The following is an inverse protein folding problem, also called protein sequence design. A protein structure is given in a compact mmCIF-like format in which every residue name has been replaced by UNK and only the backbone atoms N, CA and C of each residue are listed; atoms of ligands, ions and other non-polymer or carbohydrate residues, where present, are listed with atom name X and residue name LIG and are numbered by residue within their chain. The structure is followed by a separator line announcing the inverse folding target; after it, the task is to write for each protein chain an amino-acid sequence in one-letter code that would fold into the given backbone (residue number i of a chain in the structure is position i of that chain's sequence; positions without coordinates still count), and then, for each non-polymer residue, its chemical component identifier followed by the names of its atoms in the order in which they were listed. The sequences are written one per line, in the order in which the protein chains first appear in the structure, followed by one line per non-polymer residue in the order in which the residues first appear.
data_IF_569215952110
#
_entry.id   IF_569215952110
#
_cell.length_a   1.000
_cell.length_b   1.000
_cell.length_c   1.000
_cell.angle_alpha   90.00
_cell.angle_beta   90.00
_cell.angle_gamma   90.00
#
_symmetry.space_group_name_H-M   'P 1'
#
loop_
_entity.id
_entity.type
_entity.pdbx_description
1 polymer ?
#
# COMPACT_ATOMS: atom_id res chain seq x y z
N UNK A 1 1.68 -12.77 6.16
CA UNK A 1 0.51 -12.42 5.33
C UNK A 1 0.13 -14.15 4.59
N UNK A 2 -0.78 -14.30 4.42
CA UNK A 2 -1.17 -15.43 3.45
C UNK A 2 -1.67 -14.87 1.48
N UNK A 3 -0.89 -14.31 0.79
CA UNK A 3 -1.18 -13.90 -0.22
C UNK A 3 -1.86 -14.95 -1.37
N UNK A 4 -1.97 -15.96 -1.04
CA UNK A 4 -3.45 -17.21 -2.11
C UNK A 4 -4.08 -16.95 -1.55
N UNK A 5 -4.79 -16.86 -0.32
CA UNK A 5 -6.21 -16.17 0.02
C UNK A 5 -6.45 -14.94 -0.38
N UNK A 6 -5.62 -14.06 -1.06
CA UNK A 6 -5.94 -12.41 -1.31
C UNK A 6 -6.01 -12.41 -2.93
N UNK A 7 -5.40 -13.22 -3.69
CA UNK A 7 -5.23 -13.59 -5.22
C UNK A 7 -7.04 -14.34 -5.44
N UNK A 8 -7.06 -15.71 -4.33
CA UNK A 8 -8.32 -16.07 -4.55
C UNK A 8 -9.12 -15.43 -4.83
N UNK A 9 -9.39 -14.22 -3.21
CA UNK A 9 -10.12 -13.68 -3.46
C UNK A 9 -10.50 -12.73 -4.41
N UNK A 10 -9.87 -12.26 -5.42
CA UNK A 10 -9.64 -11.41 -6.67
C UNK A 10 -9.99 -12.24 -7.90
N UNK A 11 -9.75 -13.21 -7.74
CA UNK A 11 -10.07 -14.50 -8.73
C UNK A 11 -11.91 -14.73 -9.01
N UNK A 12 -12.00 -15.02 -7.70
CA UNK A 12 -13.75 -14.95 -7.25
C UNK A 12 -14.72 -13.56 -7.53
N UNK A 13 -13.58 -12.41 -7.51
CA UNK A 13 -14.36 -11.44 -8.19
C UNK A 13 -14.10 -10.97 -9.74
N UNK A 14 -13.33 -11.88 -10.46
CA UNK A 14 -12.49 -11.40 -12.05
C UNK A 14 -11.78 -10.19 -12.06
N UNK A 15 -11.09 -10.01 -10.85
CA UNK A 15 -10.25 -9.01 -10.61
C UNK A 15 -8.76 -9.26 -10.80
N UNK A 16 -8.07 -8.51 -11.37
CA UNK A 16 -6.64 -8.53 -11.38
C UNK A 16 -5.67 -9.12 -10.28
N UNK A 17 -5.37 -10.60 -10.17
CA UNK A 17 -4.47 -10.89 -9.01
C UNK A 17 -3.13 -10.60 -8.94
N UNK A 18 -2.96 -10.32 -10.05
CA UNK A 18 -0.79 -9.54 -10.53
C UNK A 18 -1.00 -8.30 -9.80
N UNK A 19 -2.30 -7.52 -9.06
CA UNK A 19 -1.58 -6.87 -8.35
C UNK A 19 -1.22 -6.66 -6.82
N UNK A 20 -1.70 -8.01 -6.65
CA UNK A 20 -1.28 -8.64 -4.78
C UNK A 20 0.45 -8.99 -5.05
N UNK A 21 0.94 -9.32 -6.63
CA UNK A 21 2.37 -9.73 -6.50
C UNK A 21 2.99 -8.02 -6.38
N UNK A 22 2.64 -6.84 -6.97
CA UNK A 22 2.81 -5.90 -7.15
C UNK A 22 3.48 -5.27 -5.75
N UNK A 23 2.10 -5.36 -5.25
CA UNK A 23 1.97 -4.76 -3.70
C UNK A 23 3.16 -5.18 -2.80
N UNK A 24 2.95 -6.97 -3.16
CA UNK A 24 4.46 -7.78 -1.92
C UNK A 24 5.96 -6.80 -2.80
N UNK A 25 6.22 -6.97 -4.08
CA UNK A 25 7.44 -6.22 -4.60
C UNK A 25 7.96 -5.01 -3.91
N UNK A 26 6.52 -4.16 -3.70
CA UNK A 26 6.73 -2.60 -3.55
C UNK A 26 6.60 -2.85 -1.65
N UNK A 27 6.21 -3.45 -1.43
CA UNK A 27 6.99 -3.56 0.37
C UNK A 27 7.62 -4.54 0.57
N UNK A 28 8.33 -4.99 -0.10
CA UNK A 28 9.89 -5.68 -0.49
C UNK A 28 10.73 -4.47 -0.34
N UNK A 29 10.32 -3.68 -1.52
CA UNK A 29 11.17 -2.63 -1.71
C UNK A 29 11.23 -1.54 -0.95
N UNK A 30 10.14 -1.22 -0.05
CA UNK A 30 9.90 -0.66 1.06
C UNK A 30 10.85 -0.90 2.51
N UNK A 31 10.67 -2.38 2.49
CA UNK A 31 12.02 -2.97 3.76
C UNK A 31 13.07 -2.18 3.00
N UNK A 32 14.07 -2.92 2.36
CA UNK A 32 14.77 -2.45 1.95
C UNK A 32 15.20 -0.56 1.95
N UNK A 33 15.07 -0.56 1.70
CA UNK A 33 14.81 1.01 1.60
C UNK A 33 15.20 1.47 2.69
N UNK A 34 14.25 0.72 4.09
CA UNK A 34 14.12 1.29 5.11
C UNK A 34 15.31 0.65 6.14
N UNK A 35 15.56 -0.80 6.07
CA UNK A 35 16.92 -0.97 6.39
C UNK A 35 18.38 -0.43 5.86
N UNK A 36 18.63 -0.04 4.64
CA UNK A 36 19.28 0.55 4.24
C UNK A 36 19.17 2.64 4.63
N UNK A 37 17.94 3.02 4.68
CA UNK A 37 18.24 4.41 5.84
C UNK A 37 18.49 4.22 6.91
N UNK A 38 17.98 2.89 8.20
CA UNK A 38 18.82 3.08 9.27
C UNK A 38 20.15 3.00 9.08
N UNK A 39 20.89 2.08 8.23
CA UNK A 39 22.13 1.81 8.02
C UNK A 39 22.93 3.07 7.58
N UNK A 40 23.02 4.02 6.96
CA UNK A 40 22.79 5.09 6.47
C UNK A 40 23.03 5.97 8.34
N UNK A 41 21.75 6.01 8.96
CA UNK A 41 21.76 6.57 9.95
C UNK A 41 22.88 6.39 10.96
N UNK A 42 23.10 5.18 11.44
CA UNK A 42 23.85 4.36 12.01
C UNK A 42 25.72 4.87 11.27
N UNK A 43 25.59 5.29 10.28
CA UNK A 43 26.99 5.08 9.70
C UNK A 43 27.32 7.33 10.23
N UNK A 44 25.98 8.01 9.93
CA UNK A 44 26.13 9.63 10.00
C UNK A 44 26.59 9.16 11.83
N UNK A 45 25.37 8.92 12.26
CA UNK A 45 25.82 9.05 13.92
C UNK A 45 27.18 8.48 14.43
N UNK A 46 28.08 7.46 13.54
CA UNK A 46 29.14 7.21 13.85
C UNK A 46 30.20 8.06 13.24
N UNK A 47 30.15 8.77 11.96
CA UNK A 47 30.84 9.79 11.75
C UNK A 47 30.36 11.12 12.47
N UNK A 48 29.65 11.34 13.33
CA UNK A 48 29.75 12.36 13.87
C UNK A 48 30.42 12.41 15.52
N UNK A 49 30.46 11.21 15.59
CA UNK A 49 31.07 10.85 16.98
C UNK A 49 32.39 10.67 17.02
N UNK A 50 33.27 10.80 15.48
CA UNK A 50 34.51 10.71 15.19
C UNK A 50 34.75 12.54 14.97
N UNK A 51 34.02 12.61 14.45
CA UNK A 51 34.34 14.53 14.02
C UNK A 51 34.17 15.33 15.76
N UNK A 52 33.16 14.57 16.89
CA UNK A 52 32.98 15.32 17.99
C UNK A 52 34.04 14.81 18.66
N UNK A 53 35.20 13.88 18.39
CA UNK A 53 36.32 13.26 19.52
C UNK A 53 37.35 14.14 18.18
N UNK A 54 37.61 14.55 17.49
CA UNK A 54 38.59 15.82 17.40
C UNK A 54 38.22 16.72 17.60
N UNK A 55 37.14 17.63 17.57
CA UNK A 55 36.87 18.53 18.03
C UNK A 55 37.26 18.63 19.78
N UNK A 56 37.00 17.80 20.55
CA UNK A 56 37.55 18.01 22.11
C UNK A 56 38.99 17.41 22.44
N UNK A 57 39.58 17.25 21.08
CA UNK A 57 41.16 17.20 21.28
C UNK A 57 41.50 18.38 20.50
N UNK A 58 40.93 19.38 20.36
CA UNK A 58 41.16 20.50 20.03
C UNK A 58 42.05 20.56 18.51
N UNK A 59 41.90 19.19 17.52
CA UNK A 59 42.25 19.01 16.42
C UNK A 59 40.81 19.18 15.39
N UNK A 60 41.50 19.87 13.58
CA UNK A 60 40.46 20.00 13.18
C UNK A 60 40.06 18.11 12.21
N UNK A 61 38.88 18.24 11.86
CA UNK A 61 38.71 16.77 11.70
C UNK A 61 38.72 16.88 10.32
N UNK A 62 39.08 15.69 10.02
CA UNK A 62 39.75 15.36 8.29
C UNK A 62 38.60 15.75 7.62
N UNK A 63 39.09 16.55 6.45
CA UNK A 63 38.07 16.62 5.20
C UNK A 63 37.26 15.53 4.59
N UNK A 64 37.70 14.36 4.45
CA UNK A 64 37.76 13.28 4.36
C UNK A 64 36.21 12.61 5.21
N UNK A 65 36.26 13.39 6.57
CA UNK A 65 34.91 12.56 7.59
C UNK A 65 34.20 13.88 7.37
N UNK A 66 34.17 14.93 6.83
CA UNK A 66 33.36 16.33 6.44
C UNK A 66 32.11 16.15 5.16
N UNK A 67 33.51 14.97 4.11
CA UNK A 67 32.98 14.80 2.86
C UNK A 67 32.16 13.27 3.37
N UNK A 68 31.96 12.72 4.08
CA UNK A 68 31.45 11.31 4.12
C UNK A 68 30.53 11.85 4.64
N UNK A 69 29.62 12.73 5.55
CA UNK A 69 29.20 13.30 6.93
C UNK A 69 27.90 13.70 5.68
N UNK A 70 28.32 14.75 4.54
CA UNK A 70 27.43 15.14 3.75
C UNK A 70 26.99 14.37 2.63
N UNK A 71 28.00 13.54 2.14
CA UNK A 71 27.31 12.56 1.17
C UNK A 71 26.50 10.98 1.57
N UNK A 72 26.62 11.13 3.21
CA UNK A 72 25.60 10.06 4.11
C UNK A 72 24.19 11.29 4.50
N UNK A 73 24.13 12.37 4.57
CA UNK A 73 23.30 13.63 4.74
C UNK A 73 22.21 13.69 3.59
N UNK A 74 23.13 13.44 2.13
CA UNK A 74 22.42 13.51 0.87
C UNK A 74 21.67 12.14 0.60
N UNK A 75 22.21 11.29 0.97
CA UNK A 75 21.74 9.53 0.91
C UNK A 75 20.91 9.24 1.61
N UNK A 76 20.36 10.24 2.97
CA UNK A 76 19.64 9.48 3.91
C UNK A 76 18.32 10.53 3.39
N UNK A 77 18.89 11.88 2.73
CA UNK A 77 17.43 12.53 2.24
C UNK A 77 17.04 11.51 0.87
N UNK A 78 17.67 11.65 -0.20
CA UNK A 78 17.33 10.63 -0.78
C UNK A 78 16.39 8.97 -0.52
N UNK A 79 17.09 8.63 0.20
CA UNK A 79 16.23 7.15 0.82
C UNK A 79 15.18 7.66 1.73
N UNK A 80 14.81 8.70 2.34
CA UNK A 80 13.36 9.47 2.87
C UNK A 80 12.33 9.88 2.08
N UNK A 81 12.92 10.27 0.36
CA UNK A 81 12.12 10.64 -0.53
C UNK A 81 11.70 9.48 -1.12
N UNK A 82 12.49 8.42 -1.48
CA UNK A 82 12.11 7.14 -1.99
C UNK A 82 11.04 6.65 -0.95
N UNK A 83 11.55 6.22 0.57
CA UNK A 83 10.76 5.90 1.47
C UNK A 83 8.56 6.57 1.19
N UNK A 84 8.99 7.62 0.85
CA UNK A 84 7.74 8.72 1.24
C UNK A 84 6.32 7.97 -0.07
N UNK A 85 6.95 7.81 -1.46
CA UNK A 85 6.86 7.76 -2.39
C UNK A 85 6.50 6.20 -2.97
N UNK A 86 7.52 5.36 -2.06
CA UNK A 86 6.59 3.52 -1.90
C UNK A 86 6.05 3.87 -0.92
N UNK A 87 5.44 4.15 0.03
CA UNK A 87 4.64 4.48 0.86
C UNK A 87 3.19 4.58 0.44
N UNK A 88 3.18 5.71 -0.31
CA UNK A 88 2.00 6.10 -1.14
C UNK A 88 1.84 5.50 -2.38
N UNK A 89 2.68 4.84 -3.22
CA UNK A 89 2.47 3.76 -4.09
C UNK A 89 1.55 2.55 -3.73
N UNK A 90 2.13 1.90 -2.55
CA UNK A 90 1.63 0.84 -2.02
C UNK A 90 0.79 1.36 -1.47
N UNK A 91 -0.04 2.11 -0.43
CA UNK A 91 -1.45 2.28 0.05
C UNK A 91 -2.27 3.17 -1.12
N UNK A 92 -1.55 3.09 -2.28
CA UNK A 92 -2.63 3.72 -3.66
C UNK A 92 -3.09 2.43 -3.47
N UNK A 93 -2.22 1.19 -3.87
CA UNK A 93 -2.42 -0.18 -4.53
C UNK A 93 -3.52 -1.14 -3.71
N UNK A 94 -3.30 -0.80 -2.35
CA UNK A 94 -3.79 -1.69 -1.14
C UNK A 94 -5.38 -1.36 -1.00
N UNK A 95 -5.48 -0.18 -1.28
CA UNK A 95 -6.85 1.01 -1.36
C UNK A 95 -7.48 0.58 -2.87
N UNK A 96 -6.78 -0.38 -3.66
CA UNK A 96 -7.66 -0.47 -4.44
C UNK A 96 -7.90 -2.34 -4.53
N UNK A 97 -7.59 -2.56 -3.53
CA UNK A 97 -7.77 -4.42 -3.41
C UNK A 97 -9.04 -4.38 -2.23
N UNK A 98 -10.33 -5.11 -2.86
CA UNK A 98 -11.50 -5.35 -2.47
C UNK A 98 -10.98 -5.80 -1.10
N UNK A 99 -12.49 -6.20 -0.33
CA UNK A 99 -12.40 -7.01 1.16
C UNK A 99 -11.74 -8.65 0.86
N UNK A 100 -11.72 -9.44 1.95
CA UNK A 100 -12.10 -10.93 1.66
C UNK A 100 -13.51 -11.54 1.04
N UNK A 101 -13.31 -12.19 0.11
CA UNK A 101 -14.73 -12.89 -0.60
C UNK A 101 -14.88 -13.82 0.70
N UNK A 102 -16.24 -13.88 1.34
CA UNK A 102 -16.61 -14.78 1.81
C UNK A 102 -16.49 -16.41 1.29
N UNK A 103 -16.58 -17.54 1.94
CA UNK A 103 -16.92 -18.70 1.42
C UNK A 103 -18.12 -19.10 1.32
N UNK A 104 -19.47 -18.67 1.77
CA UNK A 104 -20.39 -18.70 1.66
C UNK A 104 -20.65 -17.87 0.51
N UNK A 105 -20.75 -16.97 -0.14
CA UNK A 105 -20.56 -15.88 -1.07
C UNK A 105 -20.78 -16.53 -2.22
N UNK A 106 -21.58 -16.60 -3.82
CA UNK A 106 -21.94 -16.89 -4.67
C UNK A 106 -21.17 -16.33 -5.51
N UNK A 107 -19.94 -17.30 -6.38
CA UNK A 107 -19.20 -16.57 -7.52
C UNK A 107 -19.84 -16.19 -8.61
N UNK A 108 -20.18 -15.51 -9.06
CA UNK A 108 -20.74 -14.66 -10.54
C UNK A 108 -19.94 -13.32 -10.15
N UNK A 109 -20.21 -12.77 -11.95
CA UNK A 109 -20.17 -12.18 -12.65
C UNK A 109 -20.85 -11.17 -13.09
N UNK A 110 -22.27 -11.54 -12.85
CA UNK A 110 -23.27 -10.78 -13.20
C UNK A 110 -24.58 -10.53 -12.26
N UNK A 111 -25.13 -9.56 -12.40
CA UNK A 111 -26.10 -9.48 -11.28
C UNK A 111 -27.58 -10.33 -11.43
N UNK A 112 -27.55 -10.72 -12.29
CA UNK A 112 -28.38 -11.75 -12.85
C UNK A 112 -28.88 -13.28 -11.90
N UNK A 113 -27.48 -13.42 -11.31
CA UNK A 113 -26.90 -14.58 -10.67
C UNK A 113 -27.30 -14.54 -9.01
N UNK A 114 -27.38 -13.40 -8.63
CA UNK A 114 -27.69 -13.33 -7.56
C UNK A 114 -28.64 -14.07 -6.80
N UNK A 115 -28.44 -14.83 -5.94
CA UNK A 115 -29.69 -15.15 -5.14
C UNK A 115 -30.69 -14.91 -4.14
N UNK A 116 -31.71 -15.30 -4.44
CA UNK A 116 -32.75 -14.36 -3.66
C UNK A 116 -33.26 -15.60 -2.49
N UNK A 117 -32.53 -14.96 -1.10
CA UNK A 117 -32.62 -15.63 0.03
C UNK A 117 -33.60 -15.59 0.54
N UNK A 118 -34.71 -14.46 0.23
CA UNK A 118 -36.38 -14.26 0.92
C UNK A 118 -36.85 -13.64 -0.03
N UNK A 119 -38.25 -14.10 -0.09
CA UNK A 119 -39.46 -12.30 -0.65
C UNK A 119 -40.34 -12.46 0.52
N UNK A 120 -40.88 -11.34 1.03
CA UNK A 120 -42.07 -10.78 2.22
C UNK A 120 -42.60 -10.08 1.02
N UNK A 121 -43.85 -10.28 1.09
CA UNK A 121 -45.16 -9.49 0.43
C UNK A 121 -45.53 -10.20 -0.70
N UNK A 122 -46.65 -10.19 -1.03
CA UNK A 122 -47.25 -10.54 -2.42
C UNK A 122 -47.47 -8.50 -3.06
N UNK A 123 -46.59 -8.59 -3.85
CA UNK A 123 -46.93 -7.23 -5.12
C UNK A 123 -48.30 -7.81 -6.35
N UNK A 124 -49.18 -7.53 -5.68
CA UNK A 124 -50.50 -7.23 -7.12
C UNK A 124 -50.05 -6.50 -7.75
N UNK A 125 -50.48 -6.36 -9.10
CA UNK A 125 -50.31 -5.79 -10.30
C UNK A 125 -51.42 -5.71 -11.19
N UNK A 126 -52.47 -4.62 -10.65
CA UNK A 126 -53.43 -3.96 -11.75
C UNK A 126 -53.15 -3.08 -12.61
N UNK A 127 -54.21 -3.43 -13.84
CA UNK A 127 -53.90 -2.37 -15.33
C UNK A 127 -54.01 -1.01 -14.92
N UNK A 128 -54.09 -0.25 -13.84
CA UNK A 128 -54.46 1.07 -13.44
C UNK A 128 -52.58 1.32 -13.05
N UNK A 129 -51.73 0.40 -12.46
CA UNK A 129 -50.63 0.67 -11.88
C UNK A 129 -49.14 1.25 -12.43
N UNK A 130 -48.85 2.82 -12.56
CA UNK A 130 -48.16 2.47 -13.84
C UNK A 130 -46.64 1.64 -13.12
N UNK A 131 -46.18 1.15 -14.25
CA UNK A 131 -45.02 0.81 -14.19
C UNK A 131 -43.43 1.50 -14.03
N UNK A 132 -43.15 2.92 -13.69
CA UNK A 132 -42.71 3.42 -13.36
C UNK A 132 -43.08 4.77 -12.70
N UNK A 133 -42.15 4.80 -11.51
CA UNK A 133 -42.22 6.50 -11.26
C UNK A 133 -41.73 7.30 -11.66
N UNK A 134 -42.10 8.08 -13.13
CA UNK A 134 -41.89 9.23 -13.59
C UNK A 134 -42.97 10.33 -13.24
N UNK A 135 -42.62 11.34 -11.86
CA UNK A 135 -43.30 12.03 -11.99
C UNK A 135 -43.20 13.37 -13.25
N UNK A 136 -44.79 13.96 -13.65
CA UNK A 136 -44.49 14.44 -15.13
C UNK A 136 -44.36 15.75 -14.41
N UNK A 137 -43.25 16.36 -15.02
CA UNK A 137 -42.79 17.70 -14.70
C UNK A 137 -44.56 18.80 -15.67
#
# INVERSE_FOLDING_TARGET
GDPELIKESQRRRYADESIVDKVIEIDGEWRQTRGALDIAKKELNANQKEIGGFKKNKQEPPEELLAKKKEKEDEIKALEAKEAELIKTRDDMIGTIGNLVHDSVCVDDDEDHNPVEDTNGTFETEDWMLSHHNPVE
#
